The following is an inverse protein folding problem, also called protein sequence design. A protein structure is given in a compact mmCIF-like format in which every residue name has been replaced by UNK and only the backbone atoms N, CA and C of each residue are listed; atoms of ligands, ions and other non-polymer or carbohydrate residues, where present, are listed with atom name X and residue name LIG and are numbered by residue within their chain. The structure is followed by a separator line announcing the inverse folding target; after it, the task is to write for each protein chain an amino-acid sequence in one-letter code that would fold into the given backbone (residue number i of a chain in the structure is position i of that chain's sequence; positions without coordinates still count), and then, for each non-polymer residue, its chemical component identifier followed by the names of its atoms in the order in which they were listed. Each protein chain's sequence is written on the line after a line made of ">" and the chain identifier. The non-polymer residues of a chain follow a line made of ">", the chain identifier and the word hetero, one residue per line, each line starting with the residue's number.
data_IF_444806009183
#
_entry.id   IF_444806009183
#
_cell.length_a   1.000
_cell.length_b   1.000
_cell.length_c   1.000
_cell.angle_alpha   90.00
_cell.angle_beta   90.00
_cell.angle_gamma   90.00
#
_symmetry.space_group_name_H-M   'P 1'
#
loop_
_entity.id
_entity.type
_entity.pdbx_description
1 polymer ?
#
# COMPACT_ATOMS: atom_id res chain seq x y z
N UNK A 1 14.07 -23.47 28.01
CA UNK A 1 13.77 -22.50 27.51
C UNK A 1 13.70 -22.80 25.79
N UNK A 2 12.46 -22.75 25.66
CA UNK A 2 11.87 -23.62 24.35
C UNK A 2 11.43 -22.25 23.18
N UNK A 3 12.77 -23.15 22.46
CA UNK A 3 12.08 -22.10 20.36
C UNK A 3 11.61 -21.13 20.27
N UNK A 4 12.51 -20.16 19.75
CA UNK A 4 11.70 -19.32 18.75
C UNK A 4 10.89 -19.71 17.50
N UNK A 5 10.04 -19.54 17.48
CA UNK A 5 9.33 -20.79 16.20
C UNK A 5 9.66 -19.06 14.79
N UNK A 6 10.34 -19.97 14.28
CA UNK A 6 10.22 -19.03 12.82
C UNK A 6 8.83 -18.44 12.10
N UNK A 7 9.07 -17.49 11.63
CA UNK A 7 8.01 -16.93 11.04
C UNK A 7 9.16 -15.88 10.26
N UNK A 8 9.20 -16.13 8.98
CA UNK A 8 10.09 -15.31 8.30
C UNK A 8 10.19 -15.52 6.78
N UNK A 9 9.84 -16.63 6.21
CA UNK A 9 9.57 -17.60 5.03
C UNK A 9 8.27 -17.08 4.39
N UNK A 10 7.63 -16.28 4.50
CA UNK A 10 6.14 -16.08 3.16
C UNK A 10 6.01 -14.55 2.85
N UNK A 11 7.11 -13.53 3.29
CA UNK A 11 7.34 -12.86 2.42
C UNK A 11 8.30 -12.51 1.27
N UNK A 12 8.79 -13.12 1.23
CA UNK A 12 10.06 -13.62 0.20
C UNK A 12 9.36 -13.57 -1.23
N UNK A 13 7.81 -14.25 -1.34
CA UNK A 13 7.39 -14.04 -2.75
C UNK A 13 6.88 -13.07 -3.89
N UNK A 14 7.23 -12.01 -3.13
CA UNK A 14 6.88 -11.55 -3.75
C UNK A 14 8.20 -10.01 -4.46
N UNK A 15 9.32 -10.68 -4.52
CA UNK A 15 10.46 -9.83 -4.44
C UNK A 15 10.68 -10.59 -6.03
N UNK A 16 10.52 -11.77 -6.54
CA UNK A 16 11.57 -12.75 -7.83
C UNK A 16 10.80 -12.19 -9.09
N UNK A 17 9.93 -11.19 -8.86
CA UNK A 17 8.84 -10.88 -10.10
C UNK A 17 9.33 -9.53 -10.90
N UNK A 18 10.75 -9.29 -10.75
CA UNK A 18 11.62 -8.79 -11.78
C UNK A 18 12.55 -9.26 -12.52
N UNK A 19 12.58 -10.33 -12.71
CA UNK A 19 13.60 -10.62 -14.16
C UNK A 19 13.21 -10.31 -15.16
N UNK A 20 12.83 -9.01 -15.79
CA UNK A 20 13.29 -8.37 -16.90
C UNK A 20 14.05 -6.68 -17.27
N UNK A 21 15.14 -7.01 -17.63
CA UNK A 21 15.95 -5.82 -18.09
C UNK A 21 15.87 -4.62 -17.97
N UNK A 22 16.72 -3.86 -17.55
CA UNK A 22 16.63 -2.31 -17.65
C UNK A 22 17.10 -1.73 -16.62
N UNK A 23 18.66 -0.86 -17.21
CA UNK A 23 19.40 -0.34 -16.12
C UNK A 23 18.42 0.97 -16.32
N UNK A 24 18.26 0.53 -14.85
CA UNK A 24 17.51 2.25 -14.02
C UNK A 24 17.56 1.97 -12.46
N UNK A 25 18.63 2.98 -12.12
CA UNK A 25 18.91 3.29 -10.76
C UNK A 25 17.76 4.03 -9.53
N UNK A 26 16.70 3.51 -10.15
CA UNK A 26 15.36 3.57 -9.39
C UNK A 26 14.33 2.06 -9.38
N UNK A 27 14.92 1.79 -8.18
CA UNK A 27 13.69 0.95 -7.60
C UNK A 27 11.79 1.38 -7.35
N UNK A 28 11.29 1.34 -8.32
CA UNK A 28 10.04 2.19 -9.16
C UNK A 28 10.06 2.52 -10.35
N UNK A 29 9.23 2.23 -11.52
CA UNK A 29 8.97 2.43 -12.72
C UNK A 29 8.83 4.38 -12.50
N UNK A 30 10.03 5.08 -12.10
CA UNK A 30 9.57 6.17 -12.55
C UNK A 30 9.63 6.31 -14.30
N UNK A 31 8.82 6.82 -14.84
CA UNK A 31 7.71 6.92 -15.88
C UNK A 31 6.48 6.38 -16.41
N UNK A 32 5.96 6.02 -16.06
CA UNK A 32 4.60 5.53 -16.52
C UNK A 32 3.82 6.78 -15.77
N UNK A 33 2.58 6.83 -16.16
CA UNK A 33 1.46 7.74 -15.81
C UNK A 33 0.98 6.83 -15.12
N UNK A 34 0.37 7.13 -13.33
CA UNK A 34 -0.37 6.40 -12.66
C UNK A 34 -1.87 6.37 -13.29
N UNK A 35 -2.22 5.01 -14.17
CA UNK A 35 -3.42 4.93 -14.15
C UNK A 35 -4.66 5.17 -12.79
N UNK A 36 -5.42 5.55 -12.86
CA UNK A 36 -6.42 5.83 -11.98
C UNK A 36 -7.98 5.19 -11.67
N UNK A 37 -7.86 3.91 -11.87
CA UNK A 37 -8.56 3.13 -12.19
C UNK A 37 -9.93 2.82 -10.68
N UNK A 38 -9.49 3.21 -9.80
CA UNK A 38 -10.01 2.87 -8.31
C UNK A 38 -10.58 3.88 -7.60
N UNK A 39 -9.75 5.57 -7.70
CA UNK A 39 -9.99 6.49 -7.35
C UNK A 39 -9.54 7.69 -8.61
N UNK A 40 -9.98 8.88 -7.81
CA UNK A 40 -9.47 9.91 -8.80
C UNK A 40 -8.62 10.66 -8.76
N UNK A 41 -8.02 11.60 -9.38
CA UNK A 41 -6.62 11.89 -9.70
C UNK A 41 -6.41 13.18 -7.84
N UNK A 42 -8.06 13.55 -8.42
CA UNK A 42 -8.17 14.88 -6.80
C UNK A 42 -7.96 14.17 -5.84
N UNK A 43 -8.50 12.73 -5.52
CA UNK A 43 -8.78 11.77 -4.13
C UNK A 43 -7.51 11.81 -3.74
N UNK A 44 -6.41 11.35 -5.58
CA UNK A 44 -4.67 10.90 -4.93
C UNK A 44 -4.57 12.06 -3.90
N UNK A 45 -4.50 13.24 -4.79
CA UNK A 45 -3.33 14.41 -4.27
C UNK A 45 -4.08 15.52 -3.09
N UNK A 46 -5.51 15.17 -2.67
CA UNK A 46 -5.64 15.27 -1.28
C UNK A 46 -5.29 14.37 -0.05
N UNK A 47 -5.16 13.28 -0.80
CA UNK A 47 -4.52 11.82 0.00
C UNK A 47 -3.02 12.31 0.10
N UNK A 48 -2.11 12.50 -0.90
CA UNK A 48 -1.18 13.01 -0.69
C UNK A 48 -0.57 14.25 0.16
N UNK A 49 -1.64 15.16 -0.23
CA UNK A 49 -1.28 16.59 0.28
C UNK A 49 -1.38 16.29 2.46
N UNK A 50 -2.44 15.06 2.65
CA UNK A 50 -2.58 14.93 4.02
C UNK A 50 -1.50 14.14 4.60
N UNK A 51 -1.03 13.38 3.72
CA UNK A 51 -0.01 12.49 3.85
C UNK A 51 1.46 13.26 4.27
N UNK A 52 1.74 14.44 4.41
CA UNK A 52 2.64 15.00 4.41
C UNK A 52 4.29 14.32 3.76
N UNK A 53 4.24 13.92 2.50
CA UNK A 53 5.86 13.38 2.35
C UNK A 53 6.02 11.92 2.97
N UNK A 54 5.00 11.79 3.57
CA UNK A 54 5.21 10.20 4.56
C UNK A 54 4.68 9.03 3.67
N UNK A 55 5.48 8.13 3.22
CA UNK A 55 5.21 7.24 2.03
C UNK A 55 3.93 6.13 3.00
N UNK A 56 4.22 6.04 4.23
CA UNK A 56 3.27 4.98 5.20
C UNK A 56 2.10 5.97 5.18
N UNK A 57 2.01 6.89 5.36
CA UNK A 57 0.85 7.83 5.83
C UNK A 57 0.33 7.37 4.37
N UNK A 58 0.76 7.91 3.05
CA UNK A 58 -0.04 7.61 1.76
C UNK A 58 -0.29 6.50 1.50
N UNK A 59 0.26 5.08 2.08
CA UNK A 59 -0.15 4.00 1.35
C UNK A 59 -1.45 3.64 2.47
N UNK A 60 -1.33 4.00 3.69
CA UNK A 60 -2.60 3.56 4.94
C UNK A 60 -3.98 4.73 4.58
N UNK A 61 -3.78 5.55 4.16
CA UNK A 61 -4.66 7.11 3.71
C UNK A 61 -5.58 5.92 2.51
N UNK A 62 -4.85 5.88 1.14
CA UNK A 62 -4.97 5.08 0.08
C UNK A 62 -5.54 4.03 0.55
N UNK A 63 -5.29 2.74 1.29
CA UNK A 63 -6.02 1.74 1.75
C UNK A 63 -6.97 1.83 2.26
N UNK A 64 -6.85 3.24 2.92
CA UNK A 64 -8.55 3.74 3.29
C UNK A 64 -9.98 3.80 2.90
N UNK A 65 -9.11 4.53 1.50
CA UNK A 65 -10.39 4.62 0.87
C UNK A 65 -10.55 3.67 -0.27
N UNK A 66 -9.88 2.85 -1.12
CA UNK A 66 -9.81 1.84 -1.62
C UNK A 66 -10.38 0.34 -0.70
N UNK A 67 -9.89 0.21 0.39
CA UNK A 67 -10.35 -0.67 0.83
C UNK A 67 -11.54 -0.38 2.04
N UNK A 68 -12.58 0.57 1.74
CA UNK A 68 -13.36 0.89 2.89
C UNK A 68 -14.20 0.09 2.92
N UNK A 69 -14.71 -0.78 2.12
CA UNK A 69 -15.57 -2.04 2.32
C UNK A 69 -14.93 -3.15 3.01
N UNK A 70 -13.98 -3.26 2.81
CA UNK A 70 -13.08 -4.60 3.31
C UNK A 70 -11.96 -4.42 4.79
N UNK A 71 -12.21 -3.21 5.54
CA UNK A 71 -10.94 -2.82 6.29
C UNK A 71 -10.65 -3.53 7.52
N UNK A 72 -11.37 -4.54 7.86
CA UNK A 72 -11.47 -5.66 8.52
C UNK A 72 -10.24 -6.83 8.58
N UNK A 73 -10.37 -6.90 7.11
CA UNK A 73 -8.78 -7.81 6.32
C UNK A 73 -7.43 -7.35 6.57
N UNK A 74 -6.34 -7.91 6.55
CA UNK A 74 -5.40 -7.80 6.49
C UNK A 74 -4.48 -7.33 5.17
N UNK A 75 -3.82 -6.59 5.25
CA UNK A 75 -2.97 -5.53 3.58
C UNK A 75 -2.52 -7.68 2.73
N UNK A 76 -2.59 -8.01 3.16
CA UNK A 76 -2.09 -9.44 2.59
C UNK A 76 -3.20 -10.20 1.99
N UNK A 77 -4.86 -10.07 2.85
CA UNK A 77 -5.68 -10.78 2.70
C UNK A 77 -6.41 -9.92 1.63
N UNK A 78 -6.54 -8.43 1.03
CA UNK A 78 -7.25 -7.29 0.41
C UNK A 78 -7.00 -8.03 -1.42
N UNK A 79 -8.12 -7.54 -1.82
CA UNK A 79 -8.25 -7.31 -3.57
C UNK A 79 -6.65 -7.17 -3.78
N UNK A 80 -6.15 -8.45 -4.46
CA UNK A 80 -4.63 -8.46 -5.19
C UNK A 80 -4.59 -7.40 -6.02
N UNK A 81 -5.70 -6.45 -7.42
CA UNK A 81 -5.50 -5.69 -8.16
C UNK A 81 -5.14 -4.69 -7.37
N UNK A 82 -5.99 -4.06 -6.21
CA UNK A 82 -6.09 -2.44 -5.22
C UNK A 82 -4.71 -2.37 -4.90
N UNK A 83 -4.11 -4.04 -4.27
CA UNK A 83 -2.85 -3.94 -3.39
C UNK A 83 -1.64 -3.75 -4.56
N UNK A 84 -1.72 -3.98 -5.75
CA UNK A 84 -0.91 -4.06 -6.86
C UNK A 84 -0.97 -2.32 -7.46
N UNK A 85 -1.51 -1.95 -7.08
CA UNK A 85 -2.20 -0.59 -7.19
C UNK A 85 -1.26 0.46 -6.70
N UNK A 86 -1.52 0.48 -5.29
CA UNK A 86 -1.17 0.35 -4.39
C UNK A 86 0.66 0.83 -4.18
N UNK A 87 1.14 -0.46 -4.75
CA UNK A 87 2.31 -0.62 -4.60
C UNK A 87 3.06 0.67 -5.95
N UNK A 88 2.29 0.00 -7.36
CA UNK A 88 2.58 1.57 -8.20
C UNK A 88 2.54 2.65 -7.67
N UNK A 89 1.63 3.37 -6.88
CA UNK A 89 1.30 4.61 -6.67
C UNK A 89 1.81 5.04 -5.66
N UNK A 90 2.43 4.17 -4.33
CA UNK A 90 3.56 4.50 -3.95
C UNK A 90 5.31 4.74 -4.04
N UNK A 91 5.53 3.41 -5.18
CA UNK A 91 6.52 4.01 -5.78
C UNK A 91 6.64 5.00 -7.04
N UNK A 92 5.37 5.47 -7.34
CA UNK A 92 5.59 6.03 -7.98
C UNK A 92 6.06 7.70 -7.17
N UNK A 93 5.20 8.14 -6.28
CA UNK A 93 5.63 8.96 -5.77
C UNK A 93 6.66 8.83 -4.51
N UNK A 94 7.18 8.16 -3.89
CA UNK A 94 8.04 7.80 -3.24
C UNK A 94 9.05 6.70 -3.76
N UNK A 95 10.36 6.97 -4.73
CA UNK A 95 10.92 6.04 -5.19
C UNK A 95 11.64 5.75 -4.49
N UNK A 96 12.70 4.78 -4.38
CA UNK A 96 13.70 3.96 -3.99
C UNK A 96 14.73 3.73 -4.60
N UNK A 97 15.97 4.30 -3.68
CA UNK A 97 17.36 4.59 -4.53
C UNK A 97 18.02 2.50 -4.02
N UNK A 98 17.64 2.01 -2.92
CA UNK A 98 18.31 0.92 -2.59
C UNK A 98 17.10 -0.40 -2.18
N UNK A 99 17.59 -1.05 -2.27
CA UNK A 99 16.21 -2.65 -1.56
C UNK A 99 16.43 -2.32 -0.43
N UNK A 100 17.44 -2.21 0.43
CA UNK A 100 16.56 -2.26 2.03
C UNK A 100 15.96 -0.69 2.43
N UNK A 101 16.14 0.23 1.46
CA UNK A 101 15.31 1.18 1.56
C UNK A 101 13.52 1.06 0.95
N UNK A 102 13.58 0.47 0.26
CA UNK A 102 12.26 -0.32 -0.43
C UNK A 102 11.58 -1.39 0.41
N UNK A 103 12.30 -2.31 0.97
CA UNK A 103 12.20 -3.50 1.72
C UNK A 103 11.54 -2.61 3.50
N UNK A 104 12.00 -1.44 4.07
CA UNK A 104 11.58 -0.74 5.11
C UNK A 104 10.53 0.31 4.95
N UNK A 105 10.45 0.94 3.68
CA UNK A 105 9.75 1.30 3.16
C UNK A 105 8.24 0.43 3.06
N UNK A 106 8.13 -0.34 2.51
CA UNK A 106 7.07 -1.87 2.30
C UNK A 106 6.73 -2.24 3.83
N UNK A 107 7.76 -2.73 5.17
CA UNK A 107 7.14 -3.21 5.99
C UNK A 107 6.61 -1.85 6.64
N UNK A 108 6.84 -0.90 6.99
CA UNK A 108 6.21 0.60 7.02
C UNK A 108 4.98 0.64 6.77
N UNK A 109 4.81 0.75 5.41
CA UNK A 109 3.44 0.92 4.37
C UNK A 109 2.43 -0.04 5.16
N UNK A 110 2.21 -1.35 5.21
CA UNK A 110 2.09 -2.84 5.27
C UNK A 110 1.56 -2.88 6.68
N UNK A 111 2.27 -2.20 7.49
CA UNK A 111 2.17 -2.30 9.24
C UNK A 111 0.86 -0.70 9.74
N UNK A 112 1.76 0.04 8.84
CA UNK A 112 0.16 1.36 8.82
C UNK A 112 -0.95 1.34 8.13
N UNK A 113 -1.10 0.51 7.25
CA UNK A 113 -2.11 0.14 6.31
C UNK A 113 -3.05 -0.99 7.93
N UNK A 114 -2.41 -2.22 7.91
CA UNK A 114 -3.03 -2.70 8.77
C UNK A 114 -3.78 -2.30 10.42
N UNK A 115 -3.26 -0.98 10.60
CA UNK A 115 -3.51 -0.03 11.67
C UNK A 115 -5.04 0.54 11.34
N UNK A 116 -5.80 0.05 9.85
CA UNK A 116 -6.80 1.03 9.41
C UNK A 116 -7.60 -0.33 9.89
N UNK A 117 -7.63 -1.59 10.06
CA UNK A 117 -8.30 -2.52 10.92
C UNK A 117 -9.02 -1.79 12.35
N UNK A 118 -8.00 -1.40 13.09
CA UNK A 118 -8.32 -0.57 14.50
C UNK A 118 -9.53 0.68 14.07
N UNK A 119 -9.66 0.94 13.15
CA UNK A 119 -10.86 2.37 12.67
C UNK A 119 -11.87 1.52 12.30
N UNK A 120 -11.95 0.01 11.84
CA UNK A 120 -12.97 -0.43 11.06
C UNK A 120 -13.68 -0.90 12.93
N UNK A 121 -12.65 -1.13 13.70
CA UNK A 121 -13.59 -1.93 15.31
C UNK A 121 -13.93 -0.70 15.73
N UNK A 122 -13.85 0.90 15.35
CA UNK A 122 -14.75 2.29 15.70
C UNK A 122 -15.28 2.51 15.16
N UNK A 123 -16.27 1.89 14.47
CA UNK A 123 -17.86 1.92 13.82
C UNK A 123 -17.36 2.81 12.55
N UNK A 124 -18.29 3.14 11.45
CA UNK A 124 -18.01 3.95 10.28
C UNK A 124 -19.15 5.41 10.56
N UNK A 125 -18.45 6.20 11.06
CA UNK A 125 -19.17 7.69 10.97
C UNK A 125 -19.70 7.59 9.49
N UNK A 126 -20.48 7.70 8.97
CA UNK A 126 -21.80 7.67 7.18
C UNK A 126 -20.52 6.97 6.46
N UNK A 127 -21.60 5.82 6.42
CA UNK A 127 -21.94 5.93 4.64
C UNK A 127 -23.37 6.35 4.41
N UNK A 128 -23.50 6.84 3.49
CA UNK A 128 -24.98 7.65 2.97
C UNK A 128 -25.29 6.45 2.12
N UNK A 129 -26.36 5.55 2.53
CA UNK A 129 -27.13 4.33 1.80
C UNK A 129 -27.50 4.71 0.01
N UNK A 130 -26.51 4.03 -0.72
CA UNK A 130 -27.08 4.01 -1.79
C UNK A 130 -28.67 3.77 -2.23
N UNK A 131 -29.25 4.21 -2.34
CA UNK A 131 -30.95 3.91 -2.35
C UNK A 131 -30.91 3.80 -3.74
N UNK A 132 -31.11 2.72 -4.19
CA UNK A 132 -32.27 1.39 -5.56
C UNK A 132 -33.71 1.90 -5.26
#
# INVERSE_FOLDING_TARGET
>A
RTSKRGRYEEDEDWAEADKAGGSSEYVGRAGKILSYPYISQEEEQQILLASNDSASAYAQNLAKVLFADTLDLYFKDQDPAKRLWIHEAVDYRFPSGDRNAHHLKWKNCSTAINKNMRISERGPANKPKQKE
#
